data_IF_934082137152
#
_entry.id   IF_934082137152
#
_cell.length_a   1.000
_cell.length_b   1.000
_cell.length_c   1.000
_cell.angle_alpha   90.00
_cell.angle_beta   90.00
_cell.angle_gamma   90.00
#
_symmetry.space_group_name_H-M   'P 1'
#
loop_
_entity.id
_entity.type
_entity.pdbx_description
1 polymer ?
#
# COMPACT_ATOMS: atom_id res chain seq x y z
N UNK A 1 11.66 3.25 -5.00
CA UNK A 1 12.58 3.72 -5.00
C UNK A 1 12.23 5.11 -6.04
N UNK A 2 11.83 4.41 -7.48
CA UNK A 2 11.91 5.64 -8.50
C UNK A 2 10.72 6.28 -8.38
N UNK A 3 9.49 6.02 -8.66
CA UNK A 3 8.09 6.17 -8.02
C UNK A 3 8.26 7.67 -6.76
N UNK A 4 9.12 7.69 -6.09
CA UNK A 4 9.27 8.28 -4.91
C UNK A 4 10.29 9.08 -4.80
N UNK A 5 10.74 9.04 -5.48
CA UNK A 5 12.38 9.55 -5.58
C UNK A 5 13.19 9.50 -4.40
N UNK A 6 13.09 8.23 -3.84
CA UNK A 6 13.70 7.52 -2.53
C UNK A 6 15.01 6.57 -2.84
N UNK A 7 16.06 6.85 -2.18
CA UNK A 7 17.26 6.72 -2.47
C UNK A 7 17.03 4.66 -1.90
N UNK A 8 17.60 4.58 -2.95
CA UNK A 8 17.68 2.74 -3.29
C UNK A 8 17.91 1.88 -1.97
N UNK A 9 18.77 2.47 -1.07
CA UNK A 9 19.40 1.38 0.25
C UNK A 9 17.88 1.78 1.47
N UNK A 10 17.60 2.95 1.06
CA UNK A 10 16.21 3.06 2.30
C UNK A 10 15.12 2.36 1.86
N UNK A 11 14.94 1.65 0.57
CA UNK A 11 13.99 1.22 -0.56
C UNK A 11 13.93 -0.48 0.34
N UNK A 12 15.09 -1.11 0.59
CA UNK A 12 15.74 -2.04 -0.03
C UNK A 12 15.85 -2.77 1.26
N UNK A 13 14.98 -4.07 1.12
CA UNK A 13 14.78 -5.20 2.57
C UNK A 13 15.17 -6.01 2.32
N UNK A 14 15.74 -6.92 3.07
CA UNK A 14 16.43 -8.25 3.34
C UNK A 14 16.02 -9.36 2.31
N UNK A 15 14.30 -8.98 2.45
CA UNK A 15 13.52 -10.06 2.07
C UNK A 15 13.15 -11.34 2.89
N UNK A 16 13.77 -12.34 2.24
CA UNK A 16 14.10 -13.73 2.99
C UNK A 16 15.17 -13.95 4.08
N UNK A 17 15.92 -13.11 4.07
CA UNK A 17 17.24 -13.01 5.56
C UNK A 17 18.60 -13.26 4.72
N UNK A 18 18.57 -12.02 3.20
CA UNK A 18 19.39 -11.99 2.73
C UNK A 18 20.90 -11.77 4.27
N UNK A 19 22.02 -11.74 3.70
CA UNK A 19 23.59 -11.25 4.69
C UNK A 19 23.91 -9.89 4.35
N UNK A 20 24.57 -9.41 4.84
CA UNK A 20 24.95 -7.85 4.65
C UNK A 20 25.32 -8.11 3.00
N UNK A 21 26.61 -8.69 2.59
CA UNK A 21 26.96 -8.94 1.53
C UNK A 21 25.54 -9.01 0.54
N UNK A 22 24.41 -9.86 0.75
CA UNK A 22 23.51 -10.38 -0.18
C UNK A 22 23.07 -8.82 -0.03
N UNK A 23 22.40 -8.21 0.76
CA UNK A 23 21.77 -6.71 0.70
C UNK A 23 22.64 -5.57 -0.04
N UNK A 24 24.05 -5.78 -0.05
CA UNK A 24 24.72 -5.04 -0.80
C UNK A 24 24.87 -4.80 -2.59
N UNK A 25 24.66 -6.88 -2.24
CA UNK A 25 24.44 -6.66 -3.83
C UNK A 25 23.45 -6.69 -4.80
N UNK A 26 21.93 -6.45 -3.59
CA UNK A 26 20.93 -6.33 -4.04
C UNK A 26 20.76 -5.02 -4.57
N UNK A 27 20.93 -3.96 -3.66
CA UNK A 27 21.33 -2.33 -3.56
C UNK A 27 22.15 -2.69 -4.98
N UNK A 28 23.11 -2.64 -5.07
CA UNK A 28 24.11 -2.43 -6.44
C UNK A 28 23.06 -3.33 -7.80
N UNK A 29 22.41 -4.51 -7.59
CA UNK A 29 21.74 -4.71 -8.64
C UNK A 29 20.34 -3.91 -9.42
N UNK A 30 19.40 -3.46 -8.41
CA UNK A 30 18.74 -2.25 -8.42
C UNK A 30 19.29 -0.94 -8.91
N UNK A 31 20.45 -0.40 -8.59
CA UNK A 31 20.75 1.00 -9.19
C UNK A 31 20.99 0.73 -10.36
N UNK A 32 22.25 -0.68 -10.64
CA UNK A 32 22.51 -0.90 -12.33
C UNK A 32 21.52 -0.82 -12.96
N UNK A 33 20.22 -1.89 -12.64
CA UNK A 33 19.18 -1.71 -13.28
C UNK A 33 17.89 -0.77 -13.59
N UNK A 34 17.94 0.62 -12.48
CA UNK A 34 17.37 1.86 -12.80
C UNK A 34 18.34 2.48 -14.01
N UNK A 35 19.77 2.42 -13.87
CA UNK A 35 20.45 3.09 -14.41
C UNK A 35 20.38 2.76 -16.09
N UNK A 36 20.55 1.29 -15.79
CA UNK A 36 20.79 0.84 -17.98
C UNK A 36 19.24 0.80 -18.08
N UNK A 37 17.85 1.21 -17.47
CA UNK A 37 16.69 1.43 -18.04
C UNK A 37 15.97 2.63 -18.28
N UNK A 38 16.41 3.25 -17.22
CA UNK A 38 16.38 4.79 -17.82
C UNK A 38 14.47 4.98 -17.43
N UNK A 39 13.97 4.86 -15.87
CA UNK A 39 12.87 4.66 -16.60
C UNK A 39 12.58 6.34 -16.19
N UNK A 40 11.45 6.96 -16.76
CA UNK A 40 11.02 8.37 -16.24
C UNK A 40 10.16 8.34 -14.92
N UNK A 41 10.38 9.07 -14.02
CA UNK A 41 10.01 8.85 -12.56
C UNK A 41 8.54 9.77 -12.61
N UNK A 42 8.19 10.21 -13.51
CA UNK A 42 7.26 10.93 -13.77
C UNK A 42 5.64 9.75 -14.81
N UNK A 43 6.29 9.38 -15.22
CA UNK A 43 5.66 8.05 -15.61
C UNK A 43 5.57 6.62 -15.70
N UNK A 44 4.22 6.70 -14.66
CA UNK A 44 3.96 5.16 -13.65
C UNK A 44 3.88 4.23 -14.77
N UNK A 45 3.21 4.23 -16.27
CA UNK A 45 3.22 3.21 -16.80
C UNK A 45 5.25 2.74 -17.46
N UNK A 46 6.15 3.38 -17.72
CA UNK A 46 7.44 3.06 -17.81
C UNK A 46 8.12 2.81 -17.03
N UNK A 47 7.49 3.35 -15.48
CA UNK A 47 8.13 2.63 -14.88
C UNK A 47 8.14 1.30 -14.13
N UNK A 48 6.71 1.06 -14.45
CA UNK A 48 5.93 -0.23 -14.57
C UNK A 48 6.50 -1.26 -15.87
N UNK A 49 6.70 -0.96 -16.65
CA UNK A 49 7.39 -1.49 -18.33
C UNK A 49 8.80 -1.79 -17.89
N UNK A 50 9.42 -0.73 -17.26
CA UNK A 50 10.90 -1.25 -17.37
C UNK A 50 11.57 -1.29 -16.09
N UNK A 51 11.02 -1.48 -14.86
CA UNK A 51 11.65 -1.66 -13.47
C UNK A 51 10.54 -2.66 -13.10
N UNK A 52 8.82 -2.52 -13.45
CA UNK A 52 7.79 -3.39 -12.78
C UNK A 52 8.11 -5.10 -13.16
N UNK A 53 7.07 -5.89 -12.48
CA UNK A 53 6.95 -6.90 -13.02
C UNK A 53 5.40 -7.46 -13.38
N UNK A 54 5.43 -8.47 -13.30
CA UNK A 54 3.53 -8.62 -14.41
C UNK A 54 2.96 -8.88 -12.92
N UNK A 55 3.44 -9.04 -11.68
CA UNK A 55 2.60 -9.58 -10.60
C UNK A 55 1.99 -8.13 -9.80
N UNK A 56 3.14 -6.89 -10.32
CA UNK A 56 2.79 -5.63 -9.78
C UNK A 56 1.97 -5.10 -10.70
N UNK A 57 2.05 -5.08 -11.91
CA UNK A 57 1.13 -4.70 -13.24
C UNK A 57 -0.15 -5.75 -12.94
N UNK A 58 -0.28 -6.54 -12.80
CA UNK A 58 -1.49 -6.96 -11.99
C UNK A 58 -2.15 -6.80 -11.39
N UNK A 59 -1.83 -6.87 -9.84
CA UNK A 59 -2.11 -6.61 -8.88
C UNK A 59 -2.66 -4.89 -9.12
N UNK A 60 -2.05 -4.06 -9.79
CA UNK A 60 -2.27 -2.54 -10.21
C UNK A 60 -3.41 -2.30 -10.44
N UNK A 61 -4.00 -3.52 -11.89
CA UNK A 61 -5.02 -3.40 -12.14
C UNK A 61 -6.19 -3.90 -11.56
N UNK A 62 -5.61 -4.37 -10.45
CA UNK A 62 -7.05 -5.71 -9.68
C UNK A 62 -7.48 -4.10 -8.46
N UNK A 63 -6.41 -2.83 -8.25
CA UNK A 63 -6.54 -1.71 -7.97
C UNK A 63 -7.93 -0.59 -8.46
N UNK A 64 -7.30 -0.91 -9.80
CA UNK A 64 -7.98 0.24 -10.63
C UNK A 64 -9.34 -0.21 -10.93
N UNK A 65 -9.59 -1.82 -11.09
CA UNK A 65 -11.19 -2.79 -10.98
C UNK A 65 -11.31 -2.43 -10.24
N UNK A 66 -11.38 -2.89 -9.08
CA UNK A 66 -11.83 -2.89 -7.98
C UNK A 66 -12.37 -0.97 -7.55
N UNK A 67 -11.88 -0.11 -7.99
CA UNK A 67 -12.21 1.48 -8.04
C UNK A 67 -13.64 1.61 -8.98
N UNK A 68 -13.48 0.80 -10.52
CA UNK A 68 -14.26 1.05 -11.31
C UNK A 68 -15.68 0.39 -10.83
N UNK A 69 -15.15 -1.11 -10.35
CA UNK A 69 -16.47 -1.52 -9.78
C UNK A 69 -17.34 -1.01 -8.54
N UNK A 70 -16.61 -0.01 -7.78
CA UNK A 70 -16.90 0.26 -6.34
C UNK A 70 -16.99 -0.89 -5.29
N UNK A 71 -15.53 -1.73 -5.67
CA UNK A 71 -15.34 -2.83 -4.67
C UNK A 71 -13.97 -2.06 -4.06
N UNK A 72 -14.16 -2.56 -2.63
CA UNK A 72 -12.76 -1.98 -1.83
C UNK A 72 -11.94 -2.87 -2.12
N UNK A 73 -10.49 -2.92 -2.03
CA UNK A 73 -9.33 -3.52 -2.34
C UNK A 73 -8.47 -3.35 -0.85
N UNK A 74 -8.01 -4.45 -0.39
CA UNK A 74 -7.67 -4.46 1.06
C UNK A 74 -5.81 -4.64 0.08
N UNK A 75 -4.84 -3.70 0.38
CA UNK A 75 -3.59 -4.11 0.29
C UNK A 75 -3.03 -5.60 1.23
N UNK A 76 -2.12 -5.95 0.99
CA UNK A 76 -1.52 -6.98 2.30
C UNK A 76 0.04 -6.23 2.35
N UNK A 77 0.99 -6.90 2.31
CA UNK A 77 2.36 -6.04 2.23
C UNK A 77 3.12 -5.01 1.27
N UNK A 78 4.23 -4.92 1.20
CA UNK A 78 4.91 -4.13 0.94
C UNK A 78 4.57 -4.03 -0.98
N UNK A 79 4.37 -5.32 -1.28
CA UNK A 79 4.52 -5.46 -3.26
C UNK A 79 2.62 -4.89 -3.33
N UNK A 80 2.20 -5.34 -2.99
CA UNK A 80 0.56 -4.88 -3.21
C UNK A 80 0.79 -3.13 -2.71
N UNK A 81 0.88 -2.77 -1.95
CA UNK A 81 1.25 -1.18 -1.17
C UNK A 81 1.85 -0.75 -2.86
N UNK A 82 3.17 -1.03 -3.03
CA UNK A 82 3.79 -0.47 -4.49
C UNK A 82 2.22 -0.43 -5.64
N UNK A 83 1.99 -1.61 -6.04
CA UNK A 83 0.91 -1.70 -7.02
C UNK A 83 -0.28 -1.10 -6.83
N UNK A 84 -0.78 -0.74 -5.67
CA UNK A 84 -1.78 0.33 -5.41
C UNK A 84 -1.61 2.00 -5.70
N UNK A 85 0.15 1.97 -5.07
CA UNK A 85 0.67 3.41 -5.06
C UNK A 85 0.56 3.48 -6.99
N UNK A 86 1.13 2.84 -7.81
CA UNK A 86 0.69 2.96 -9.37
C UNK A 86 -0.34 3.00 -9.78
N UNK A 87 -1.26 2.16 -8.94
CA UNK A 87 -2.55 2.23 -9.55
C UNK A 87 -3.63 3.65 -9.32
N UNK A 88 -3.36 4.28 -8.09
CA UNK A 88 -2.98 5.82 -7.67
C UNK A 88 -2.89 6.90 -8.37
N UNK A 89 -1.51 6.79 -9.01
CA UNK A 89 -0.73 7.53 -9.48
C UNK A 89 -1.36 7.44 -10.81
N UNK A 90 -2.18 6.59 -11.25
CA UNK A 90 -2.67 6.48 -12.76
C UNK A 90 -4.26 6.86 -13.29
N UNK A 91 -4.46 6.31 -11.92
CA UNK A 91 -5.73 7.47 -11.63
C UNK A 91 -5.96 7.86 -10.22
N UNK A 92 -6.33 8.62 -9.98
CA UNK A 92 -5.89 9.36 -8.53
C UNK A 92 -7.76 8.90 -7.71
N UNK A 93 -8.67 8.92 -8.57
CA UNK A 93 -9.89 8.32 -8.23
C UNK A 93 -9.59 6.56 -7.45
N UNK A 94 -8.95 5.94 -7.58
CA UNK A 94 -8.77 4.90 -7.25
C UNK A 94 -8.38 4.79 -5.72
N UNK A 95 -7.90 5.63 -5.31
CA UNK A 95 -7.65 5.68 -3.81
C UNK A 95 -8.73 5.64 -3.23
N UNK A 96 -9.88 5.47 -3.98
CA UNK A 96 -11.27 5.47 -3.04
C UNK A 96 -11.01 4.01 -2.40
N UNK A 97 -10.76 3.41 -3.52
CA UNK A 97 -10.85 1.78 -3.19
C UNK A 97 -10.00 0.92 -2.47
N UNK A 98 -8.35 1.69 -2.33
CA UNK A 98 -7.56 1.11 -1.58
C UNK A 98 -7.52 1.37 0.05
N UNK A 99 -7.45 0.51 0.99
CA UNK A 99 -7.72 0.23 2.03
C UNK A 99 -6.50 -0.34 2.76
N UNK A 100 -5.66 0.06 3.86
CA UNK A 100 -4.49 -0.45 4.31
C UNK A 100 -5.02 -1.35 5.07
N UNK A 101 -4.63 -2.75 5.04
CA UNK A 101 -4.71 -3.83 5.78
C UNK A 101 -3.54 -3.27 6.96
N UNK A 102 -2.42 -3.86 7.09
CA UNK A 102 -1.17 -3.61 7.37
C UNK A 102 -0.08 -2.97 7.10
N UNK A 103 0.56 -2.40 7.97
CA UNK A 103 2.07 -1.65 7.77
C UNK A 103 3.41 -3.53 7.80
N UNK A 104 3.82 -3.68 6.78
CA UNK A 104 4.69 -4.72 6.67
C UNK A 104 5.96 -4.05 7.20
N UNK A 105 6.30 -5.14 7.91
CA UNK A 105 7.89 -4.66 8.03
C UNK A 105 9.48 -4.72 7.15
N UNK A 106 8.87 -4.71 6.07
CA UNK A 106 9.83 -4.54 5.49
C UNK A 106 9.88 -2.62 5.22
N UNK A 107 11.48 -2.07 4.95
CA UNK A 107 11.64 -0.84 5.53
C UNK A 107 11.49 0.46 4.68
N UNK A 108 10.49 -0.12 3.31
CA UNK A 108 9.99 0.64 2.37
C UNK A 108 8.36 0.75 2.69
N UNK A 109 7.82 -0.09 3.52
CA UNK A 109 6.40 -0.32 3.81
C UNK A 109 5.75 1.33 4.38
N UNK A 110 6.21 1.58 5.41
CA UNK A 110 5.46 3.12 5.69
C UNK A 110 5.94 4.09 5.12
N UNK A 111 6.80 4.24 4.59
CA UNK A 111 7.21 5.12 3.13
C UNK A 111 5.78 5.06 2.16
N UNK A 112 5.93 3.93 1.38
CA UNK A 112 4.15 4.10 0.57
C UNK A 112 3.42 3.52 1.02
N UNK A 113 2.65 3.39 2.30
CA UNK A 113 1.48 3.49 3.27
C UNK A 113 1.53 5.59 2.80
N UNK A 114 2.44 6.21 3.31
CA UNK A 114 2.43 7.75 3.66
C UNK A 114 2.23 8.11 2.54
N UNK A 115 3.19 7.83 1.58
CA UNK A 115 2.94 8.27 -0.22
C UNK A 115 1.26 7.83 -0.75
N UNK A 116 0.50 6.72 0.01
CA UNK A 116 -0.70 6.52 -0.58
C UNK A 116 -1.56 7.51 0.31
N UNK A 117 -1.34 8.04 1.04
CA UNK A 117 -2.11 8.80 2.39
C UNK A 117 -3.43 7.79 3.27
N UNK A 118 -2.64 6.71 3.35
CA UNK A 118 -2.98 5.50 4.09
C UNK A 118 -2.82 5.14 5.38
N UNK A 119 -3.63 4.78 6.77
CA UNK A 119 -3.45 4.59 8.00
C UNK A 119 -3.23 3.19 7.75
N UNK A 120 -2.33 2.01 8.41
CA UNK A 120 -2.90 0.50 8.18
C UNK A 120 -3.48 0.50 9.47
N UNK A 121 -4.29 -0.78 9.89
CA UNK A 121 -4.92 -0.85 11.12
C UNK A 121 -4.61 -1.61 11.84
N UNK A 122 -3.58 -2.26 11.15
CA UNK A 122 -2.73 -3.76 12.06
C UNK A 122 -0.94 -3.00 12.18
N UNK A 123 -0.35 -2.88 13.30
CA UNK A 123 0.85 -2.93 12.98
C UNK A 123 1.32 -3.83 13.92
N UNK A 124 1.97 -5.07 14.09
CA UNK A 124 2.55 -6.23 14.26
C UNK A 124 3.82 -6.29 13.78
N UNK A 125 4.23 -6.02 13.30
CA UNK A 125 5.91 -6.45 12.22
C UNK A 125 5.17 -7.82 11.39
N UNK A 126 4.25 -7.61 10.50
CA UNK A 126 3.94 -8.88 10.07
C UNK A 126 4.83 -8.94 9.36
N UNK A 127 5.38 -9.76 8.52
CA UNK A 127 6.62 -10.21 7.11
C UNK A 127 6.08 -11.27 6.44
N UNK A 128 5.36 -12.19 6.29
CA UNK A 128 4.93 -13.31 5.77
C UNK A 128 4.56 -12.84 4.02
N UNK A 129 3.43 -12.18 4.15
CA UNK A 129 3.34 -11.83 2.70
C UNK A 129 1.86 -12.97 2.75
N UNK A 130 1.52 -13.49 1.17
CA UNK A 130 1.07 -14.35 0.96
C UNK A 130 -1.09 -13.70 1.31
N UNK A 131 -1.25 -12.72 1.43
CA UNK A 131 -2.31 -12.15 1.56
C UNK A 131 -2.59 -12.14 3.09
N UNK A 132 -1.42 -12.62 4.14
CA UNK A 132 -2.02 -13.01 5.04
C UNK A 132 -2.17 -11.59 6.01
N UNK A 133 -1.85 -10.75 5.68
CA UNK A 133 -1.97 -9.47 6.74
C UNK A 133 -3.49 -8.67 6.16
N UNK A 134 -4.02 -8.63 5.06
CA UNK A 134 -5.09 -8.41 4.13
C UNK A 134 -6.21 -9.51 5.04
N UNK A 135 -6.35 -10.93 5.58
CA UNK A 135 -6.61 -11.71 5.66
C UNK A 135 -7.12 -11.39 7.30
N UNK A 136 -6.15 -11.11 7.85
CA UNK A 136 -6.19 -11.19 9.05
C UNK A 136 -6.82 -9.64 9.57
N UNK A 137 -6.63 -8.72 8.83
CA UNK A 137 -7.57 -7.33 8.99
C UNK A 137 -9.07 -7.53 8.77
N UNK A 138 -9.69 -8.45 8.02
CA UNK A 138 -11.13 -8.96 7.44
C UNK A 138 -11.88 -8.75 8.69
N UNK A 139 -11.93 -9.28 10.04
CA UNK A 139 -12.67 -9.64 11.07
C UNK A 139 -12.98 -7.94 11.45
N UNK A 140 -11.62 -7.13 11.44
CA UNK A 140 -11.93 -5.71 11.86
C UNK A 140 -12.48 -4.60 11.10
N UNK A 141 -12.32 -4.97 9.65
CA UNK A 141 -13.76 -4.44 9.07
C UNK A 141 -14.76 -4.81 8.99
N UNK A 142 -14.79 -6.10 9.38
CA UNK A 142 -16.53 -6.61 9.77
C UNK A 142 -17.10 -5.87 11.28
N UNK A 143 -16.17 -5.98 11.95
CA UNK A 143 -16.42 -4.94 13.57
C UNK A 143 -16.41 -3.88 13.26
N UNK A 144 -16.04 -3.16 12.85
CA UNK A 144 -16.26 -1.73 12.29
C UNK A 144 -17.47 -1.12 11.63
N UNK A 145 -18.09 -2.25 10.66
CA UNK A 145 -19.28 -2.04 10.04
C UNK A 145 -20.23 -2.51 10.80
N UNK A 146 -20.47 -3.20 11.87
CA UNK A 146 -21.32 -4.19 12.80
C UNK A 146 -21.10 -3.03 13.51
N UNK A 147 -20.50 -2.15 13.34
CA UNK A 147 -20.85 -0.76 15.26
C UNK A 147 -21.24 0.33 13.84
N UNK A 148 -21.09 0.73 12.77
CA UNK A 148 -21.16 1.76 11.52
C UNK A 148 -22.89 1.67 11.64
N UNK A 149 -23.38 -0.16 11.49
CA UNK A 149 -24.53 -0.39 11.06
C UNK A 149 -25.71 -0.42 12.44
N UNK A 150 -24.99 -0.97 13.30
CA UNK A 150 -25.99 -1.14 14.65
C UNK A 150 -25.78 0.58 15.87
N UNK A 151 -24.99 1.45 15.37
CA UNK A 151 -25.32 2.63 16.43
C UNK A 151 -25.96 3.24 15.77
N UNK A 152 -26.99 4.20 17.30
CA UNK A 152 -28.05 4.90 16.00
C UNK A 152 -27.13 6.51 16.39
N UNK A 153 -27.60 7.83 15.63
CA UNK A 153 -26.58 9.01 15.58
C UNK A 153 -27.51 9.54 16.39
N UNK A 154 -26.61 10.51 17.26
CA UNK A 154 -27.32 11.46 17.93
C UNK A 154 -28.62 12.35 17.54
N UNK A 155 -28.69 12.56 16.66
CA UNK A 155 -30.24 12.92 16.13
C UNK A 155 -31.35 11.63 16.28
N UNK A 156 -30.92 10.61 16.05
CA UNK A 156 -31.79 9.50 16.28
C UNK A 156 -32.30 9.05 17.76
N UNK A 157 -31.09 9.49 18.63
CA UNK A 157 -31.16 9.55 19.92
C UNK A 157 -31.94 10.55 21.00
N UNK A 158 -32.07 11.56 20.19
CA UNK A 158 -32.45 13.03 20.93
C UNK A 158 -31.70 13.46 21.04
N UNK A 159 -29.92 12.96 21.26
CA UNK A 159 -29.15 13.66 21.74
C UNK A 159 -28.79 15.23 21.42
N UNK A 160 -28.54 16.25 21.73
CA UNK A 160 -27.91 17.02 20.58
C UNK A 160 -26.08 17.10 20.40
N UNK A 161 -25.93 17.81 19.36
CA UNK A 161 -24.76 17.40 18.86
C UNK A 161 -23.51 18.46 19.89
N UNK A 162 -22.88 17.41 19.99
CA UNK A 162 -21.32 18.13 20.60
C UNK A 162 -20.46 19.14 20.03
N UNK A 163 -20.82 20.17 20.68
CA UNK A 163 -19.91 21.29 20.59
C UNK A 163 -18.59 21.60 20.99
N UNK A 164 -17.77 21.66 20.17
CA UNK A 164 -16.51 22.19 20.63
C UNK A 164 -15.94 23.07 21.54
N UNK A 165 -15.69 23.04 22.48
CA UNK A 165 -14.97 23.97 24.06
C UNK A 165 -13.69 24.42 23.18
N UNK A 166 -14.01 25.84 22.89
CA UNK A 166 -13.24 26.42 22.43
C UNK A 166 -11.80 27.11 23.16
#
# INVERSE_FOLDING_TARGET
>A
AVLLGQPVELMTGRGAGLSDEGLARKVDAICRGILCNEPDPEDTLDVLAKLGGFDIAGLCGVFLGGALAGVPVLTDGFISGVAALCAVRLCPAAAKAVFASHCSAEPAARIVLEALGKAPIITAGLHLGEGTGAVASIPLWDMALAVYGGCYSFAEGGIAPYTPQC
#
